data_IF_460773548278
#
_entry.id   IF_460773548278
#
_cell.length_a   1.000
_cell.length_b   1.000
_cell.length_c   1.000
_cell.angle_alpha   90.00
_cell.angle_beta   90.00
_cell.angle_gamma   90.00
#
_symmetry.space_group_name_H-M   'P 1'
#
loop_
_entity.id
_entity.type
_entity.pdbx_description
1 polymer ?
#
# COMPACT_ATOMS: atom_id res chain seq x y z
N UNK A 1 2.13 13.79 -19.69
CA UNK A 1 2.33 12.20 -19.81
C UNK A 1 2.36 11.88 -18.15
N UNK A 2 2.77 12.30 -17.10
CA UNK A 2 2.93 12.07 -16.23
C UNK A 2 1.56 11.28 -15.00
N UNK A 3 0.14 11.50 -15.16
CA UNK A 3 -1.23 11.17 -14.99
C UNK A 3 -1.34 10.09 -15.32
N UNK A 4 -1.07 9.54 -16.91
CA UNK A 4 -0.86 8.13 -17.49
C UNK A 4 0.00 7.15 -16.64
N UNK A 5 0.86 7.62 -16.14
CA UNK A 5 1.65 6.01 -15.51
C UNK A 5 1.32 6.26 -13.80
N UNK A 6 0.93 7.02 -13.52
CA UNK A 6 0.02 7.17 -12.61
C UNK A 6 -0.62 6.25 -12.30
N UNK A 7 -1.89 6.60 -13.29
CA UNK A 7 -3.33 5.23 -13.53
C UNK A 7 -2.30 4.00 -13.43
N UNK A 8 -1.38 4.09 -14.72
CA UNK A 8 -0.77 2.20 -14.67
C UNK A 8 -0.26 1.81 -13.52
N UNK A 9 0.63 2.66 -12.63
CA UNK A 9 1.22 1.99 -11.52
C UNK A 9 0.50 1.26 -10.59
N UNK A 10 -0.98 2.07 -10.34
CA UNK A 10 -1.88 1.94 -9.51
C UNK A 10 -2.79 0.75 -10.04
N UNK A 11 -3.07 0.33 -11.05
CA UNK A 11 -3.78 -0.88 -11.79
C UNK A 11 -2.79 -1.77 -11.31
N UNK A 12 -1.14 -1.54 -11.62
CA UNK A 12 -0.31 -2.84 -11.57
C UNK A 12 -0.34 -3.05 -9.63
N UNK A 13 -0.46 -2.63 -8.73
CA UNK A 13 -0.53 -2.83 -7.43
C UNK A 13 -1.72 -2.84 -6.42
N UNK A 14 -2.86 -2.53 -7.61
CA UNK A 14 -4.00 -3.47 -7.30
C UNK A 14 -4.03 -4.59 -8.14
N UNK A 15 -3.72 -5.76 -9.33
CA UNK A 15 -3.59 -6.65 -9.49
C UNK A 15 -2.28 -7.26 -8.49
N UNK A 16 -1.42 -6.77 -8.08
CA UNK A 16 -0.33 -7.53 -7.48
C UNK A 16 -0.64 -8.30 -6.31
N UNK A 17 -1.39 -6.89 -5.52
CA UNK A 17 -2.76 -7.61 -4.12
C UNK A 17 -3.61 -8.24 -4.16
N UNK A 18 -4.42 -8.52 -5.36
CA UNK A 18 -5.38 -9.42 -5.48
C UNK A 18 -4.65 -10.84 -5.90
N UNK A 19 -3.65 -10.95 -7.02
CA UNK A 19 -2.56 -12.29 -6.85
C UNK A 19 -1.82 -12.75 -5.74
N UNK A 20 -1.57 -11.58 -4.79
CA UNK A 20 -0.83 -12.52 -3.58
C UNK A 20 -1.93 -12.72 -2.61
N UNK A 21 -3.47 -12.73 -2.38
CA UNK A 21 -4.50 -13.17 -2.05
C UNK A 21 -4.72 -14.10 -1.90
N UNK A 22 -5.17 -14.35 -2.89
CA UNK A 22 -5.73 -14.97 -4.28
C UNK A 22 -4.46 -16.64 -3.73
N UNK A 23 -3.17 -16.09 -4.14
CA UNK A 23 -2.05 -17.38 -3.52
C UNK A 23 -2.24 -18.04 -2.38
N UNK A 24 -2.79 -17.12 -1.65
CA UNK A 24 -2.92 -16.82 0.16
C UNK A 24 -4.13 -17.94 0.28
N UNK A 25 -4.83 -18.13 -0.71
CA UNK A 25 -6.42 -18.59 -0.39
C UNK A 25 -7.85 -17.77 0.24
N UNK A 26 -7.44 -16.53 0.11
CA UNK A 26 -8.37 -15.54 0.31
C UNK A 26 -9.53 -15.67 -0.89
N UNK A 27 -10.64 -15.52 -0.66
CA UNK A 27 -12.14 -15.10 -0.94
C UNK A 27 -11.33 -14.13 -2.46
N UNK A 28 -12.22 -14.10 -3.86
CA UNK A 28 -11.84 -13.08 -4.87
C UNK A 28 -12.40 -12.23 -4.31
N UNK A 29 -13.63 -12.08 -4.18
CA UNK A 29 -14.68 -10.93 -3.14
C UNK A 29 -13.78 -9.88 -2.18
N UNK A 30 -13.32 -10.60 -1.17
CA UNK A 30 -12.38 -10.06 -0.21
C UNK A 30 -11.23 -9.49 -0.85
N UNK A 31 -10.25 -10.34 -2.09
CA UNK A 31 -9.27 -9.65 -2.43
C UNK A 31 -9.29 -8.67 -3.78
N UNK A 32 -10.44 -8.88 -3.92
CA UNK A 32 -11.13 -7.23 -4.98
C UNK A 32 -10.90 -6.19 -4.20
N UNK A 33 -11.93 -6.48 -3.03
CA UNK A 33 -12.04 -5.17 -1.94
C UNK A 33 -10.57 -4.52 -1.73
N UNK A 34 -10.18 -5.50 -1.22
CA UNK A 34 -8.71 -5.11 -0.53
C UNK A 34 -7.62 -4.51 -1.18
N UNK A 35 -7.16 -4.75 -2.67
CA UNK A 35 -6.98 -4.40 -3.92
C UNK A 35 -7.41 -2.99 -3.99
N UNK A 36 -8.63 -2.66 -4.15
CA UNK A 36 -9.35 -1.32 -4.54
C UNK A 36 -8.82 -0.75 -3.42
N UNK A 37 -8.97 -0.75 -2.20
CA UNK A 37 -8.76 0.22 -1.24
C UNK A 37 -7.34 0.45 -0.55
N UNK A 38 -6.11 -0.40 -0.93
CA UNK A 38 -4.86 -0.64 -1.36
C UNK A 38 -4.80 0.61 -2.24
N UNK A 39 -5.00 0.52 -3.40
CA UNK A 39 -4.73 1.05 -4.87
C UNK A 39 -5.17 2.78 -4.50
N UNK A 40 -6.54 3.06 -3.70
CA UNK A 40 -6.93 4.31 -3.54
C UNK A 40 -5.95 4.89 -2.13
N UNK A 41 -5.52 4.27 -1.11
CA UNK A 41 -4.86 4.98 -0.11
C UNK A 41 -2.83 5.35 -1.43
N UNK A 42 -2.74 4.63 -2.09
CA UNK A 42 -1.82 4.59 -2.78
C UNK A 42 -1.47 5.64 -3.88
N UNK A 43 -3.36 6.28 -4.30
CA UNK A 43 -3.43 6.98 -4.74
C UNK A 43 -3.38 8.63 -4.29
N UNK A 44 -3.54 8.70 -3.12
CA UNK A 44 -3.63 10.11 -2.15
C UNK A 44 -2.13 10.13 -1.84
N UNK A 45 -2.01 11.63 -2.44
CA UNK A 45 -0.73 12.42 -2.22
C UNK A 45 -0.01 12.65 -0.96
N UNK A 46 1.28 12.10 -0.89
CA UNK A 46 2.08 11.95 0.16
C UNK A 46 1.89 13.16 1.67
N UNK A 47 1.17 14.19 1.06
CA UNK A 47 0.76 15.49 1.69
C UNK A 47 -0.30 15.25 2.56
N UNK A 48 -1.27 14.37 1.55
CA UNK A 48 -3.05 14.77 1.64
C UNK A 48 -2.83 12.98 2.90
N UNK A 49 -2.06 11.85 2.80
CA UNK A 49 -2.40 11.23 4.05
C UNK A 49 -2.65 11.74 5.26
N UNK A 50 -2.15 12.49 5.49
CA UNK A 50 -2.47 13.19 6.96
C UNK A 50 -3.91 12.92 7.46
N UNK A 51 -4.50 13.18 5.95
CA UNK A 51 -6.19 13.70 6.42
C UNK A 51 -6.61 12.04 6.11
N UNK A 52 -6.42 10.95 5.98
CA UNK A 52 -6.94 9.54 6.24
C UNK A 52 -6.58 9.49 7.86
N UNK A 53 -8.64 9.44 8.09
CA UNK A 53 -9.16 9.54 9.02
C UNK A 53 -9.23 7.77 10.07
N UNK A 54 -8.73 7.50 9.04
CA UNK A 54 -8.83 5.86 8.98
C UNK A 54 -7.39 5.30 9.57
N UNK A 55 -7.46 4.78 11.16
CA UNK A 55 -5.59 4.58 11.36
C UNK A 55 -5.13 3.10 10.96
N UNK A 56 -5.83 2.42 10.09
CA UNK A 56 -5.50 1.40 9.02
C UNK A 56 -4.96 1.96 8.24
N UNK A 57 -5.82 2.64 7.33
CA UNK A 57 -5.34 3.57 6.14
C UNK A 57 -4.00 4.23 6.41
N UNK A 58 -4.02 4.76 7.29
CA UNK A 58 -2.39 5.73 7.43
C UNK A 58 -1.19 4.21 7.80
N UNK A 59 -1.64 3.42 8.22
CA UNK A 59 -0.63 2.35 8.29
C UNK A 59 -0.18 1.94 7.32
N UNK A 60 -0.70 1.50 6.41
CA UNK A 60 -1.07 0.96 4.89
C UNK A 60 -0.16 1.81 4.51
N UNK A 61 -0.36 3.29 3.99
CA UNK A 61 0.29 4.69 3.65
C UNK A 61 1.36 4.52 4.04
N UNK A 62 1.17 4.33 5.02
CA UNK A 62 3.36 4.59 5.77
C UNK A 62 4.25 3.51 5.50
N UNK A 63 3.27 2.48 5.16
CA UNK A 63 4.42 0.98 4.40
C UNK A 63 4.50 1.60 2.96
N UNK A 64 3.51 1.55 2.06
CA UNK A 64 3.89 2.13 1.10
C UNK A 64 4.81 3.16 0.55
N UNK A 65 5.01 3.77 1.48
CA UNK A 65 5.86 4.85 1.23
C UNK A 65 7.61 4.72 1.58
N UNK A 66 7.05 3.59 2.53
CA UNK A 66 8.76 3.27 2.96
C UNK A 66 9.23 2.24 1.81
N UNK A 67 8.20 1.61 0.94
CA UNK A 67 8.74 0.18 0.22
C UNK A 67 9.01 1.06 -1.13
N UNK A 68 8.74 2.25 -1.03
CA UNK A 68 8.74 3.02 -2.36
C UNK A 68 10.35 4.38 -2.13
N UNK A 69 10.45 4.08 -0.95
CA UNK A 69 12.12 4.28 -0.73
C UNK A 69 13.31 3.26 -0.96
N UNK A 70 12.38 2.22 -1.25
CA UNK A 70 13.33 1.04 -1.82
C UNK A 70 14.16 0.53 -0.36
N UNK A 71 13.16 1.03 0.79
CA UNK A 71 14.19 0.72 2.13
C UNK A 71 13.49 -0.87 3.09
N UNK A 72 12.36 -1.53 2.29
CA UNK A 72 11.40 -2.19 2.75
C UNK A 72 10.67 -3.12 1.91
N UNK A 73 10.01 -4.23 2.26
CA UNK A 73 9.27 -5.32 1.47
C UNK A 73 8.18 -5.32 1.77
N UNK A 74 7.16 -5.17 1.07
CA UNK A 74 5.37 -4.76 1.32
C UNK A 74 4.62 -5.99 1.83
N UNK A 75 5.62 -7.48 1.36
CA UNK A 75 5.50 -8.83 1.20
C UNK A 75 5.56 -9.23 2.46
N UNK A 76 6.89 -8.70 3.06
CA UNK A 76 7.81 -9.58 4.01
C UNK A 76 7.77 -8.34 5.19
N UNK A 77 7.05 -7.78 5.69
CA UNK A 77 6.97 -6.69 6.69
C UNK A 77 7.90 -6.83 7.91
N UNK A 78 9.26 -6.95 8.26
CA UNK A 78 9.35 -6.49 9.66
C UNK A 78 9.07 -5.19 10.46
N UNK A 79 8.42 -6.14 11.25
CA UNK A 79 7.76 -4.59 11.98
C UNK A 79 8.91 -4.18 13.19
N UNK A 80 9.55 -4.57 13.52
CA UNK A 80 10.86 -3.83 14.41
C UNK A 80 11.58 -3.47 13.52
N UNK A 81 11.88 -3.32 12.59
CA UNK A 81 12.37 -2.51 11.49
C UNK A 81 11.59 -1.24 11.02
N UNK A 82 9.97 -1.68 11.22
CA UNK A 82 9.25 -0.73 10.29
C UNK A 82 8.87 0.24 11.55
N UNK A 83 9.45 -0.02 12.92
CA UNK A 83 8.85 0.47 13.88
C UNK A 83 10.49 1.64 14.12
N UNK A 84 11.59 1.14 14.16
CA UNK A 84 12.60 1.62 13.92
C UNK A 84 12.46 2.80 13.23
N UNK A 85 12.38 2.46 11.92
CA UNK A 85 12.41 3.75 10.79
C UNK A 85 11.34 4.67 10.92
N UNK A 86 10.12 4.04 11.80
CA UNK A 86 8.72 5.13 12.04
C UNK A 86 9.16 6.15 13.43
N UNK A 87 9.98 5.77 14.40
CA UNK A 87 10.20 6.25 15.66
C UNK A 87 11.27 7.33 15.42
N UNK A 88 12.34 7.12 14.16
CA UNK A 88 13.41 7.72 13.71
C UNK A 88 12.80 9.59 12.60
N UNK A 89 11.46 9.13 12.55
CA UNK A 89 10.67 10.27 11.41
C UNK A 89 9.98 11.07 13.04
#
# INVERSE_FOLDING_TARGET
MVEQQSVLDRWFLQQEVIEQLLGQGEDREDAEQFGKRIASIAATEEAEHQSLHDPFDRSVALVLSLVREEAFNPWDVDLSAFLSVFAER
#
